data_IF_592048525023
#
_entry.id   IF_592048525023
#
_cell.length_a   1.000
_cell.length_b   1.000
_cell.length_c   1.000
_cell.angle_alpha   90.00
_cell.angle_beta   90.00
_cell.angle_gamma   90.00
#
_symmetry.space_group_name_H-M   'P 1'
#
loop_
_entity.id
_entity.type
_entity.pdbx_description
1 polymer ?
#
# COMPACT_ATOMS: atom_id res chain seq x y z
N UNK A 1 -7.40 1.87 8.27
CA UNK A 1 -8.92 1.08 7.02
C UNK A 1 -8.11 1.26 6.04
N UNK A 2 -8.98 0.11 4.85
CA UNK A 2 -8.51 -0.44 3.43
C UNK A 2 -9.20 1.03 2.82
N UNK A 3 -8.11 1.48 1.94
CA UNK A 3 -8.95 2.55 1.05
C UNK A 3 -9.87 2.19 0.30
N UNK A 4 -9.68 0.79 -0.46
CA UNK A 4 -10.57 0.31 -1.25
C UNK A 4 -12.23 0.44 -1.01
N UNK A 5 -12.62 -0.17 0.43
CA UNK A 5 -13.53 -0.33 1.23
C UNK A 5 -14.62 1.31 0.95
N UNK A 6 -14.08 2.35 1.64
CA UNK A 6 -14.34 3.34 0.54
C UNK A 6 -15.25 3.17 -0.74
N UNK A 7 -14.18 2.93 -1.37
CA UNK A 7 -15.17 3.25 -2.52
C UNK A 7 -15.89 1.96 -2.94
N UNK A 8 -15.83 0.58 -2.29
CA UNK A 8 -16.85 -0.23 -2.37
C UNK A 8 -18.10 0.07 -2.12
N UNK A 9 -18.09 0.97 -1.09
CA UNK A 9 -19.30 1.98 -0.38
C UNK A 9 -20.34 2.55 -1.07
N UNK A 10 -19.34 3.57 -1.84
CA UNK A 10 -19.55 4.32 -2.80
C UNK A 10 -20.27 4.23 -4.03
N UNK A 11 -19.58 3.05 -4.72
CA UNK A 11 -19.47 2.80 -6.14
C UNK A 11 -20.89 1.63 -6.54
N UNK A 12 -22.09 2.09 -7.10
CA UNK A 12 -22.95 1.18 -7.19
C UNK A 12 -23.30 -0.14 -8.36
N UNK A 13 -21.91 0.20 -9.39
CA UNK A 13 -21.72 -0.62 -10.51
C UNK A 13 -21.68 -2.06 -9.88
N UNK A 14 -21.60 -2.77 -10.05
CA UNK A 14 -21.70 -4.12 -9.76
C UNK A 14 -20.40 -4.79 -10.02
N UNK A 15 -19.75 -4.71 -11.31
CA UNK A 15 -18.31 -4.78 -11.83
C UNK A 15 -17.41 -4.36 -10.79
N UNK A 16 -17.77 -3.17 -10.49
CA UNK A 16 -16.87 -2.21 -9.96
C UNK A 16 -16.76 -2.73 -8.39
N UNK A 17 -17.88 -3.25 -7.98
CA UNK A 17 -18.13 -3.64 -6.25
C UNK A 17 -16.98 -5.06 -6.12
N UNK A 18 -17.02 -5.95 -7.32
CA UNK A 18 -16.31 -7.10 -7.66
C UNK A 18 -15.12 -6.82 -7.81
N UNK A 19 -14.82 -6.08 -8.58
CA UNK A 19 -13.40 -5.33 -8.70
C UNK A 19 -12.63 -5.00 -7.13
N UNK A 20 -12.98 -4.52 -6.62
CA UNK A 20 -12.57 -3.35 -5.26
C UNK A 20 -12.64 -4.60 -4.32
N UNK A 21 -13.60 -5.51 -4.78
CA UNK A 21 -13.92 -6.59 -3.18
C UNK A 21 -12.61 -7.29 -3.42
N UNK A 22 -12.23 -7.71 -4.99
CA UNK A 22 -10.92 -8.78 -4.82
C UNK A 22 -9.40 -7.77 -4.89
N UNK A 23 -9.42 -6.50 -5.06
CA UNK A 23 -8.87 -5.72 -4.56
C UNK A 23 -8.42 -6.06 -2.90
N UNK A 24 -9.38 -5.85 -2.06
CA UNK A 24 -8.98 -6.08 -0.38
C UNK A 24 -8.97 -6.86 -0.72
N UNK A 25 -8.79 -8.36 -0.89
CA UNK A 25 -8.22 -9.60 -0.41
C UNK A 25 -6.90 -9.90 -1.44
N UNK A 26 -6.23 -9.34 -2.48
CA UNK A 26 -4.67 -9.32 -2.43
C UNK A 26 -4.20 -8.10 -1.89
N UNK A 27 -4.83 -7.09 -1.64
CA UNK A 27 -3.70 -6.30 -0.75
C UNK A 27 -3.64 -6.69 0.58
N UNK A 28 -4.51 -7.90 1.64
CA UNK A 28 -4.00 -8.43 2.34
C UNK A 28 -3.28 -9.50 2.40
N UNK A 29 -3.05 -10.52 0.98
CA UNK A 29 -1.99 -11.14 0.55
C UNK A 29 -0.45 -10.17 0.73
N UNK A 30 -0.66 -9.19 -0.32
CA UNK A 30 0.24 -8.45 -0.61
C UNK A 30 1.30 -8.60 0.99
N UNK A 31 -0.15 -7.77 2.23
CA UNK A 31 0.76 -7.65 3.74
C UNK A 31 1.08 -8.60 4.11
N UNK A 32 0.81 -9.98 3.97
CA UNK A 32 1.49 -11.10 4.31
C UNK A 32 2.88 -11.41 3.94
N UNK A 33 2.88 -10.99 3.03
CA UNK A 33 3.98 -11.50 1.89
C UNK A 33 4.71 -10.56 2.41
N UNK A 34 4.48 -9.01 2.82
CA UNK A 34 5.66 -8.48 3.21
C UNK A 34 5.54 -8.63 4.42
N UNK A 35 5.05 -9.15 5.46
CA UNK A 35 5.59 -9.31 6.56
C UNK A 35 6.35 -10.42 6.92
N UNK A 36 6.27 -11.73 6.43
CA UNK A 36 7.10 -12.98 5.93
C UNK A 36 8.50 -12.59 5.05
N UNK A 37 8.45 -11.66 4.39
CA UNK A 37 9.77 -11.30 3.74
C UNK A 37 10.41 -10.42 5.36
N UNK A 38 10.02 -9.65 5.92
CA UNK A 38 10.88 -8.98 6.71
C UNK A 38 11.29 -9.55 7.52
N UNK A 39 10.35 -10.70 8.78
CA UNK A 39 10.54 -11.44 9.33
C UNK A 39 11.72 -12.38 8.68
N UNK A 40 11.94 -13.37 7.41
CA UNK A 40 12.94 -13.55 7.36
C UNK A 40 14.38 -13.26 6.66
N UNK A 41 14.15 -11.37 6.48
CA UNK A 41 15.39 -10.81 6.16
C UNK A 41 16.00 -10.17 7.40
N UNK A 42 14.87 -9.62 8.51
CA UNK A 42 15.61 -9.32 9.51
C UNK A 42 15.30 -9.97 10.42
N UNK A 43 16.62 -10.63 11.43
CA UNK A 43 16.92 -11.57 12.48
C UNK A 43 16.63 -9.99 13.74
N UNK A 44 17.12 -9.47 13.64
CA UNK A 44 16.47 -8.49 15.00
C UNK A 44 15.33 -8.15 15.41
N UNK A 45 15.38 -8.90 16.63
CA UNK A 45 13.51 -8.39 17.02
C UNK A 45 13.10 -7.14 17.29
N UNK A 46 14.02 -6.11 17.54
CA UNK A 46 14.16 -4.83 17.95
C UNK A 46 14.12 -4.27 16.88
N UNK A 47 14.44 -4.24 15.77
CA UNK A 47 14.78 -3.80 14.17
C UNK A 47 12.96 -4.15 13.31
N UNK A 48 13.05 -5.45 13.57
CA UNK A 48 11.81 -5.60 13.19
C UNK A 48 10.86 -5.33 13.38
N UNK A 49 10.08 -5.09 15.03
CA UNK A 49 9.15 -4.17 15.79
C UNK A 49 9.50 -2.58 15.26
N UNK A 50 10.85 -2.48 15.27
CA UNK A 50 10.77 -0.96 14.63
C UNK A 50 10.34 -0.71 13.54
N UNK A 51 10.28 -1.96 11.92
CA UNK A 51 9.95 -1.67 11.21
C UNK A 51 7.94 -2.08 10.83
N UNK A 52 7.44 -2.73 11.80
CA UNK A 52 6.39 -2.92 12.01
C UNK A 52 5.84 -1.92 11.90
N UNK A 53 6.41 -0.95 13.08
CA UNK A 53 5.48 0.56 13.29
C UNK A 53 6.35 1.84 12.34
N UNK A 54 6.48 0.82 11.23
CA UNK A 54 7.51 2.32 9.92
C UNK A 54 6.60 3.10 9.85
N UNK A 55 5.04 3.27 10.14
CA UNK A 55 3.89 4.87 9.95
C UNK A 55 4.68 5.59 10.95
N UNK A 56 4.82 5.21 11.80
CA UNK A 56 5.16 5.94 13.54
C UNK A 56 6.71 6.45 12.89
N UNK A 57 7.22 5.70 12.94
CA UNK A 57 9.12 5.70 13.15
C UNK A 57 9.46 6.44 11.83
N UNK A 58 9.16 5.94 10.29
CA UNK A 58 9.39 6.05 8.87
C UNK A 58 9.06 7.42 8.60
N UNK A 59 10.02 8.71 8.51
CA UNK A 59 8.89 10.15 8.07
C UNK A 59 8.72 10.17 6.69
N UNK A 60 9.31 9.01 5.79
CA UNK A 60 8.25 9.13 4.52
C UNK A 60 7.17 8.55 4.35
N UNK A 61 7.00 7.43 5.24
CA UNK A 61 5.89 6.53 5.11
C UNK A 61 4.88 7.51 5.85
N UNK A 62 5.00 8.08 7.02
CA UNK A 62 3.92 9.46 7.71
C UNK A 62 3.68 9.95 6.83
N UNK A 63 4.36 10.59 6.09
CA UNK A 63 4.08 11.46 5.06
C UNK A 63 2.86 11.08 4.02
N UNK A 64 3.01 10.09 3.05
CA UNK A 64 2.30 9.20 2.55
C UNK A 64 0.70 8.92 2.82
N UNK A 65 1.56 8.31 4.46
CA UNK A 65 0.10 8.30 5.06
C UNK A 65 -0.79 9.76 5.48
N UNK A 66 -0.34 10.63 5.95
CA UNK A 66 -0.69 11.82 6.09
C UNK A 66 -1.14 12.49 4.72
N UNK A 67 -0.31 12.48 3.72
CA UNK A 67 -1.08 12.76 2.02
C UNK A 67 -2.32 11.95 1.36
N UNK A 68 -2.37 10.74 2.01
CA UNK A 68 -3.80 9.86 1.45
C UNK A 68 -4.66 10.41 2.18
N UNK A 69 -4.42 10.10 3.71
CA UNK A 69 -5.89 10.86 4.35
C UNK A 69 -6.10 12.45 3.98
N UNK A 70 -5.50 13.22 4.08
CA UNK A 70 -5.81 14.66 2.94
C UNK A 70 -6.71 14.41 1.95
N UNK A 71 -6.50 13.95 1.19
CA UNK A 71 -7.46 13.49 -0.38
C UNK A 71 -8.54 12.44 -0.42
N UNK A 72 -8.03 11.68 0.26
CA UNK A 72 -9.07 10.55 0.23
C UNK A 72 -10.11 10.26 1.32
N UNK A 73 -10.30 11.29 1.97
CA UNK A 73 -11.41 11.60 3.13
C UNK A 73 -12.85 11.83 2.48
N UNK A 74 -13.84 11.57 3.76
CA UNK A 74 -15.40 11.69 3.03
C UNK A 74 -15.57 13.16 2.67
N UNK A 75 -14.50 14.14 2.81
CA UNK A 75 -15.33 15.81 2.36
C UNK A 75 -14.74 16.37 1.27
N UNK A 76 -13.86 15.14 0.54
CA UNK A 76 -13.63 15.88 -1.21
C UNK A 76 -14.46 14.91 -2.13
N UNK A 77 -14.51 15.65 -3.02
CA UNK A 77 -15.14 15.30 -4.15
C UNK A 77 -14.85 13.70 -5.03
N UNK A 78 -15.80 12.99 -5.38
CA UNK A 78 -15.18 11.67 -5.43
C UNK A 78 -14.26 11.35 -6.39
N UNK A 79 -14.70 12.61 -7.54
CA UNK A 79 -13.49 12.53 -8.57
C UNK A 79 -12.15 12.87 -8.05
N UNK A 80 -11.81 13.44 -7.31
CA UNK A 80 -10.72 13.73 -6.21
C UNK A 80 -9.90 12.25 -5.70
N UNK A 81 -10.83 11.79 -5.33
CA UNK A 81 -10.37 10.61 -4.49
C UNK A 81 -10.09 9.86 -5.14
N UNK A 82 -10.61 9.36 -6.43
CA UNK A 82 -10.44 8.51 -7.70
C UNK A 82 -8.91 9.00 -7.89
N UNK A 83 -8.56 10.09 -8.28
CA UNK A 83 -7.70 10.30 -8.56
C UNK A 83 -6.01 10.33 -7.90
N UNK A 84 -6.85 10.94 -6.45
CA UNK A 84 -5.60 10.33 -5.58
C UNK A 84 -5.28 9.07 -5.26
N UNK A 85 -6.45 8.41 -4.93
CA UNK A 85 -6.47 6.89 -5.09
C UNK A 85 -5.21 6.25 -5.98
N UNK A 86 -5.11 6.90 -7.48
CA UNK A 86 -4.68 6.48 -8.53
C UNK A 86 -3.04 6.74 -8.16
N UNK A 87 -2.86 7.73 -8.09
CA UNK A 87 -1.76 8.22 -7.25
C UNK A 87 -0.88 7.90 -6.29
N UNK A 88 -2.11 6.54 -5.29
CA UNK A 88 -1.44 6.42 -4.05
C UNK A 88 -1.05 4.39 -4.73
N UNK A 89 -1.66 3.81 -5.67
CA UNK A 89 -1.65 2.37 -6.22
C UNK A 89 -0.52 2.91 -7.15
N UNK A 90 -0.30 3.65 -8.09
CA UNK A 90 0.88 3.96 -9.03
C UNK A 90 1.53 4.69 -8.71
N UNK A 91 1.95 5.79 -8.02
CA UNK A 91 2.56 6.41 -8.07
C UNK A 91 3.79 6.53 -6.90
N UNK A 92 3.51 6.39 -5.73
CA UNK A 92 3.76 6.24 -3.98
C UNK A 92 4.61 5.29 -3.90
N UNK A 93 4.70 4.15 -4.68
CA UNK A 93 5.01 3.08 -4.53
C UNK A 93 6.26 2.86 -5.50
N UNK A 94 5.86 3.11 -6.89
CA UNK A 94 6.30 3.14 -7.95
C UNK A 94 8.45 2.99 -7.78
N UNK A 95 9.07 4.06 -7.44
CA UNK A 95 10.30 4.54 -6.83
C UNK A 95 11.07 3.02 -6.20
N UNK A 96 10.01 2.38 -5.25
CA UNK A 96 10.58 1.26 -4.63
C UNK A 96 10.76 0.28 -5.36
N UNK A 97 9.80 -0.43 -6.24
CA UNK A 97 9.46 -1.46 -6.93
C UNK A 97 10.83 -1.29 -7.59
N UNK A 98 10.95 -0.17 -8.42
CA UNK A 98 12.11 -0.09 -9.11
C UNK A 98 13.39 -0.61 -8.77
N UNK A 99 13.55 -0.11 -7.26
CA UNK A 99 15.14 -0.59 -6.89
C UNK A 99 14.79 -2.19 -6.65
N UNK A 100 13.70 -3.22 -6.55
CA UNK A 100 13.86 -4.55 -6.60
C UNK A 100 13.77 -4.78 -8.14
N UNK A 101 13.26 -4.00 -8.93
CA UNK A 101 13.59 -4.40 -10.20
C UNK A 101 15.12 -4.82 -10.59
N UNK A 102 15.98 -3.90 -10.07
CA UNK A 102 17.72 -3.53 -10.35
C UNK A 102 18.27 -4.64 -9.56
N UNK A 103 17.70 -5.37 -8.53
CA UNK A 103 18.47 -6.62 -7.77
C UNK A 103 18.43 -7.92 -8.66
N UNK A 104 16.46 -7.55 -8.94
CA UNK A 104 15.97 -8.90 -10.10
C UNK A 104 17.50 -9.10 -11.35
N UNK A 105 17.68 -7.56 -12.14
CA UNK A 105 18.64 -7.81 -13.07
C UNK A 105 19.93 -8.11 -12.49
N UNK A 106 20.60 -8.00 -12.00
CA UNK A 106 21.26 -8.28 -11.01
C UNK A 106 21.69 -9.97 -10.81
N UNK A 107 20.24 -10.88 -10.82
CA UNK A 107 20.18 -11.94 -10.54
C UNK A 107 20.26 -12.11 -8.81
N UNK A 108 20.03 -11.08 -8.25
CA UNK A 108 20.14 -11.12 -6.72
C UNK A 108 18.67 -10.71 -6.19
N UNK A 109 18.87 -11.73 -4.67
CA UNK A 109 17.64 -11.34 -3.96
C UNK A 109 16.47 -12.52 -4.52
N UNK A 110 16.16 -14.06 -3.93
CA UNK A 110 15.57 -14.87 -4.54
C UNK A 110 13.84 -14.46 -3.76
N UNK A 111 13.25 -14.48 -4.61
CA UNK A 111 11.66 -14.30 -4.30
C UNK A 111 10.95 -13.22 -5.63
#
# INVERSE_FOLDING_TARGET
ENLASKFLREVEIIEAKKFYSFQIAVENIHSETYSLLIDNYIKDEKERLNLFHAIENIPAIKNKALWAAKWINDTNSFAERIVANACVEGILYSGSFLQFFGFKKQNKLHG
#
